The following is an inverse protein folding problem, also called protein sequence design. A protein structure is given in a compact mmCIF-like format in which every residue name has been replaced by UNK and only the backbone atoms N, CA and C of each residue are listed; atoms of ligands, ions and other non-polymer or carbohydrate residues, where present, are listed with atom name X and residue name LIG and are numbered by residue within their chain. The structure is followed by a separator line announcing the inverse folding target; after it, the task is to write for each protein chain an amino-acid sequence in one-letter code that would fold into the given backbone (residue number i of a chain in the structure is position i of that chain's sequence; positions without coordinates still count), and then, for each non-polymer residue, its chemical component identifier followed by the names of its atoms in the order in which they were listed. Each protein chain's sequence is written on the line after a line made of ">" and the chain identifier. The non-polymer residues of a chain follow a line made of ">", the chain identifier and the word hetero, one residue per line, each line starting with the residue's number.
data_IF_297170265950
#
_entry.id   IF_297170265950
#
_cell.length_a   1.000
_cell.length_b   1.000
_cell.length_c   1.000
_cell.angle_alpha   90.00
_cell.angle_beta   90.00
_cell.angle_gamma   90.00
#
_symmetry.space_group_name_H-M   'P 1'
#
loop_
_entity.id
_entity.type
_entity.pdbx_description
1 polymer ?
#
# COMPACT_ATOMS: atom_id res chain seq x y z
N UNK A 1 -1.22 1.38 21.43
CA UNK A 1 -1.72 0.26 20.30
C UNK A 1 -0.25 0.70 19.17
N UNK A 2 0.50 -0.42 18.44
CA UNK A 2 1.21 0.15 17.74
C UNK A 2 0.13 0.76 16.22
N UNK A 3 0.69 1.68 15.53
CA UNK A 3 -0.28 1.61 14.22
C UNK A 3 0.28 0.81 13.06
N UNK A 4 -1.06 -0.02 12.62
CA UNK A 4 -0.60 -0.97 11.92
C UNK A 4 -0.20 -0.19 10.25
N UNK A 5 0.53 -1.38 9.81
CA UNK A 5 1.53 -0.98 8.68
C UNK A 5 0.44 -0.14 7.47
N UNK A 6 -1.10 -1.20 7.48
CA UNK A 6 -2.35 -0.26 6.54
C UNK A 6 -2.29 1.24 6.87
N UNK A 7 -2.84 1.42 8.29
CA UNK A 7 -3.06 2.61 8.78
C UNK A 7 -2.16 3.56 8.51
N UNK A 8 -0.62 3.33 8.45
CA UNK A 8 0.31 4.26 8.23
C UNK A 8 0.15 4.51 6.51
N UNK A 9 0.03 3.29 5.72
CA UNK A 9 -0.27 3.77 4.35
C UNK A 9 -1.40 4.47 4.26
N UNK A 10 -2.63 4.78 4.51
CA UNK A 10 -3.89 4.97 4.85
C UNK A 10 -3.72 6.89 4.96
N UNK A 11 -2.30 6.96 6.30
CA UNK A 11 -2.01 8.38 6.27
C UNK A 11 -1.29 9.06 5.72
N UNK A 12 -0.43 8.23 4.60
CA UNK A 12 0.37 8.80 3.37
C UNK A 12 -0.79 9.27 2.52
N UNK A 13 -1.21 8.63 1.93
CA UNK A 13 -2.43 8.64 0.85
C UNK A 13 -3.20 9.55 1.61
N UNK A 14 -3.86 9.52 2.35
CA UNK A 14 -5.05 11.21 3.33
C UNK A 14 -3.91 12.75 2.87
N UNK A 15 -2.71 12.65 3.48
CA UNK A 15 -1.94 13.71 3.35
C UNK A 15 -1.80 14.44 2.04
N UNK A 16 -1.54 13.52 0.97
CA UNK A 16 -1.87 13.77 -0.54
C UNK A 16 -1.97 12.65 -1.35
N UNK A 17 -3.06 12.31 -2.12
CA UNK A 17 -3.57 11.19 -2.30
C UNK A 17 -2.60 10.93 -3.73
N UNK A 18 -1.70 12.13 -4.49
CA UNK A 18 -1.97 12.20 -6.08
C UNK A 18 -0.54 12.07 -5.37
N UNK A 19 0.66 12.29 -4.59
CA UNK A 19 1.72 12.29 -4.31
C UNK A 19 2.16 10.95 -4.93
N UNK A 20 3.77 11.07 -5.61
CA UNK A 20 3.94 9.89 -6.20
C UNK A 20 3.96 8.99 -5.14
N UNK A 21 4.50 8.58 -4.09
CA UNK A 21 4.61 7.80 -2.66
C UNK A 21 3.27 7.24 -2.32
N UNK A 22 2.09 8.17 -2.62
CA UNK A 22 0.65 7.36 -2.09
C UNK A 22 0.30 6.62 -3.45
N UNK A 23 0.37 7.04 -4.83
CA UNK A 23 -0.03 6.29 -6.00
C UNK A 23 1.33 4.90 -6.21
N UNK A 24 2.05 5.20 -5.43
CA UNK A 24 3.39 3.57 -5.80
C UNK A 24 2.89 3.10 -4.28
N UNK A 25 2.75 3.43 -3.28
CA UNK A 25 2.09 2.32 -2.12
C UNK A 25 0.74 1.72 -2.72
N UNK A 26 -0.32 2.59 -3.47
CA UNK A 26 -1.52 2.29 -4.06
C UNK A 26 -1.65 1.13 -4.11
N UNK A 27 -0.69 1.41 -5.51
CA UNK A 27 -0.01 0.48 -6.92
C UNK A 27 0.16 -0.84 -6.16
N UNK A 28 1.38 -0.98 -5.22
CA UNK A 28 1.66 -1.74 -4.77
C UNK A 28 0.63 -2.99 -4.14
N UNK A 29 -0.33 -2.05 -3.43
CA UNK A 29 -1.58 -2.78 -2.34
C UNK A 29 -2.48 -3.49 -3.34
N UNK A 30 -2.58 -2.82 -4.51
CA UNK A 30 -3.10 -3.27 -5.94
C UNK A 30 -2.96 -4.84 -6.04
N UNK A 31 -1.52 -4.68 -6.22
CA UNK A 31 -0.91 -5.87 -6.90
C UNK A 31 -0.82 -7.12 -6.43
N UNK A 32 -0.69 -6.76 -4.78
CA UNK A 32 -0.67 -7.73 -3.76
C UNK A 32 -1.80 -8.39 -4.02
N UNK A 33 -3.09 -7.93 -3.89
CA UNK A 33 -4.43 -8.36 -3.96
C UNK A 33 -4.88 -9.55 -5.09
N UNK A 34 -3.88 -9.26 -5.96
CA UNK A 34 -4.70 -9.91 -7.31
C UNK A 34 -2.94 -10.77 -7.69
N UNK A 35 -2.86 -12.28 -7.28
CA UNK A 35 -1.54 -13.01 -7.48
C UNK A 35 -1.93 -13.44 -8.79
N UNK A 36 -2.63 -13.50 -9.34
CA UNK A 36 -3.09 -14.06 -10.80
C UNK A 36 -2.65 -13.10 -11.87
N UNK A 37 -2.66 -11.56 -11.92
CA UNK A 37 -2.30 -10.77 -12.90
C UNK A 37 -0.43 -10.88 -13.31
N UNK A 38 -0.13 -11.83 -12.38
CA UNK A 38 2.01 -11.36 -12.27
C UNK A 38 1.85 -10.15 -11.94
N UNK A 39 2.94 -10.93 -10.68
CA UNK A 39 3.67 -9.54 -9.72
C UNK A 39 4.16 -8.76 -10.35
N UNK A 40 3.68 -7.32 -10.43
CA UNK A 40 4.00 -6.72 -11.58
C UNK A 40 4.27 -5.03 -10.72
N UNK A 41 4.84 -5.60 -9.43
CA UNK A 41 4.88 -4.17 -9.02
C UNK A 41 7.04 -4.30 -9.29
N UNK A 42 7.49 -3.67 -10.38
CA UNK A 42 8.67 -3.63 -10.41
C UNK A 42 9.10 -3.05 -9.47
N UNK A 43 10.39 -3.78 -8.40
CA UNK A 43 11.32 -3.04 -7.69
C UNK A 43 11.91 -1.83 -7.09
N UNK A 44 12.26 -1.56 -8.67
CA UNK A 44 13.11 -0.19 -9.16
C UNK A 44 11.85 0.99 -8.77
N UNK A 45 10.93 0.88 -8.65
CA UNK A 45 9.93 1.85 -8.01
C UNK A 45 10.07 2.27 -6.71
N UNK A 46 10.87 0.97 -5.57
CA UNK A 46 11.25 1.78 -4.29
C UNK A 46 12.17 3.09 -4.89
N UNK A 47 13.31 2.99 -5.67
CA UNK A 47 13.89 4.17 -5.88
C UNK A 47 13.21 5.52 -5.42
N UNK A 48 12.17 5.60 -6.10
CA UNK A 48 10.99 6.92 -6.26
C UNK A 48 10.67 7.13 -4.23
N UNK A 49 10.67 6.32 -3.79
CA UNK A 49 10.21 6.45 -2.60
C UNK A 49 11.13 6.97 -1.48
N UNK A 50 10.93 7.65 -0.89
CA UNK A 50 11.71 8.29 0.62
C UNK A 50 11.71 7.31 2.18
N UNK A 51 12.71 7.05 2.14
CA UNK A 51 13.17 5.60 3.04
C UNK A 51 12.07 5.51 3.79
N UNK A 52 11.47 6.36 4.52
CA UNK A 52 9.94 6.16 5.40
C UNK A 52 9.22 5.73 4.56
N UNK A 53 8.79 5.90 3.07
CA UNK A 53 7.82 4.92 2.57
C UNK A 53 7.97 3.43 2.10
N UNK A 54 9.40 3.44 1.72
CA UNK A 54 10.15 2.57 1.37
C UNK A 54 10.00 1.42 2.35
N UNK A 55 10.39 1.90 3.92
CA UNK A 55 9.86 0.81 4.74
C UNK A 55 8.29 0.35 4.52
N UNK A 56 7.60 1.11 4.38
CA UNK A 56 6.05 0.75 4.47
C UNK A 56 5.83 -0.21 3.01
N UNK A 57 6.55 -0.02 2.22
CA UNK A 57 6.96 -0.94 1.23
C UNK A 57 6.96 -2.66 1.61
N UNK A 58 8.37 -2.48 2.00
CA UNK A 58 8.54 -3.97 2.63
C UNK A 58 7.78 -3.96 4.01
N UNK A 59 7.14 -3.66 4.40
CA UNK A 59 6.38 -4.22 5.30
C UNK A 59 5.14 -4.90 4.58
N UNK A 60 4.62 -3.90 3.92
CA UNK A 60 3.36 -4.24 2.92
C UNK A 60 4.01 -5.73 2.28
N UNK A 61 5.10 -5.87 1.93
CA UNK A 61 5.38 -7.57 0.90
C UNK A 61 5.61 -8.40 1.95
N UNK A 62 5.34 -8.42 3.47
CA UNK A 62 6.13 -9.03 4.59
C UNK A 62 4.49 -9.53 4.81
N UNK A 63 3.37 -8.64 4.43
CA UNK A 63 2.15 -8.85 4.83
C UNK A 63 1.72 -10.18 4.28
N UNK A 64 2.51 -10.63 2.71
CA UNK A 64 1.79 -11.83 2.30
C UNK A 64 2.41 -12.89 2.57
N UNK A 65 3.36 -13.24 3.35
CA UNK A 65 4.02 -13.77 3.88
C UNK A 65 3.33 -14.50 4.82
N UNK A 66 3.00 -13.96 5.94
CA UNK A 66 2.36 -13.79 6.87
C UNK A 66 0.40 -13.81 6.56
N UNK A 67 -0.46 -14.60 5.14
CA UNK A 67 -1.43 -14.64 4.84
C UNK A 67 -2.56 -13.47 5.38
N UNK A 68 -2.22 -12.38 5.69
CA UNK A 68 -2.95 -11.03 5.83
C UNK A 68 -3.56 -10.66 4.89
N UNK A 69 -3.33 -10.93 4.03
CA UNK A 69 -3.60 -10.59 2.25
C UNK A 69 -5.58 -10.51 2.35
N UNK A 70 -6.17 -9.80 2.22
CA UNK A 70 -7.28 -9.95 1.74
C UNK A 70 -8.60 -10.26 3.27
N UNK A 71 -7.68 -10.06 4.38
CA UNK A 71 -8.46 -10.10 5.70
C UNK A 71 -9.51 -8.93 6.24
N UNK A 72 -9.72 -8.41 7.24
CA UNK A 72 -10.92 -7.44 7.75
C UNK A 72 -10.25 -6.83 7.28
N UNK A 73 -8.78 -6.37 7.83
CA UNK A 73 -8.33 -4.68 8.34
C UNK A 73 -7.57 -4.32 6.89
N UNK A 74 -7.29 -5.54 5.83
CA UNK A 74 -7.06 -5.68 4.41
C UNK A 74 -8.24 -4.60 3.74
N UNK A 75 -9.13 -5.42 4.14
CA UNK A 75 -9.99 -4.37 2.80
C UNK A 75 -10.51 -3.23 3.86
N UNK A 76 -10.73 -3.26 5.00
CA UNK A 76 -11.02 -1.47 5.57
C UNK A 76 -9.60 -0.73 4.83
N UNK A 77 -8.87 -1.13 5.41
CA UNK A 77 -8.00 0.23 4.56
C UNK A 77 -7.64 0.29 2.84
N UNK A 78 -8.03 -1.04 2.56
CA UNK A 78 -7.92 -0.67 0.84
C UNK A 78 -9.40 0.25 0.53
N UNK A 79 -10.94 -0.49 1.06
CA UNK A 79 -11.98 0.78 0.69
C UNK A 79 -11.63 2.25 0.54
N UNK A 80 -11.02 2.61 2.05
CA UNK A 80 -10.25 3.82 2.39
C UNK A 80 -9.60 4.36 1.10
N UNK A 81 -8.30 3.59 1.18
CA UNK A 81 -7.30 4.02 0.42
C UNK A 81 -8.27 3.92 -1.22
N UNK A 82 -9.24 3.58 -1.42
CA UNK A 82 -9.99 3.68 -2.89
C UNK A 82 -10.65 5.18 -3.06
N UNK A 83 -11.41 5.46 -1.61
CA UNK A 83 -12.23 6.58 -1.46
C UNK A 83 -10.95 7.61 -2.19
N UNK A 84 -10.02 7.83 -1.41
CA UNK A 84 -9.03 9.10 -1.18
C UNK A 84 -8.66 9.33 -2.79
N UNK A 85 -8.21 8.02 -3.27
CA UNK A 85 -7.08 8.20 -4.59
C UNK A 85 -8.39 8.58 -5.66
N UNK A 86 -9.49 8.19 -5.30
CA UNK A 86 -10.76 8.26 -6.88
C UNK A 86 -11.20 9.77 -6.08
N UNK A 87 -11.32 10.24 -5.04
CA UNK A 87 -12.21 11.07 -4.50
C UNK A 87 -11.07 12.95 -4.94
N UNK A 88 -10.12 12.71 -4.76
CA UNK A 88 -9.36 13.78 -5.45
C UNK A 88 -9.37 14.28 -6.77
#
# INVERSE_FOLDING_TARGET
>A
MSQSTLQAVVAVIEADPHSAAALTLYALVNTLEYPRAGYLFKLDKLRDLAPEHRRLAYELMDMIAGEAIGGPEWQAAKARMDELVRGG
#
